data_IF_353288390671
#
_entry.id   IF_353288390671
#
_cell.length_a   1.000
_cell.length_b   1.000
_cell.length_c   1.000
_cell.angle_alpha   90.00
_cell.angle_beta   90.00
_cell.angle_gamma   90.00
#
_symmetry.space_group_name_H-M   'P 1'
#
loop_
_entity.id
_entity.type
_entity.pdbx_description
1 polymer ?
#
# COMPACT_ATOMS: atom_id res chain seq x y z
N UNK A 1 -13.84 13.89 -14.87
CA UNK A 1 -12.11 13.36 -15.54
C UNK A 1 -11.54 14.30 -14.01
N UNK A 2 -12.03 14.90 -12.83
CA UNK A 2 -10.94 15.54 -11.93
C UNK A 2 -11.04 14.29 -10.84
N UNK A 3 -11.83 13.57 -10.59
CA UNK A 3 -12.22 12.51 -9.61
C UNK A 3 -10.93 11.41 -9.87
N UNK A 4 -10.97 10.70 -10.98
CA UNK A 4 -9.33 9.78 -11.41
C UNK A 4 -8.27 10.41 -11.60
N UNK A 5 -7.97 11.76 -11.61
CA UNK A 5 -6.63 12.59 -11.48
C UNK A 5 -6.24 12.73 -9.89
N UNK A 6 -7.19 13.03 -8.91
CA UNK A 6 -7.14 12.86 -7.60
C UNK A 6 -6.64 11.98 -6.90
N UNK A 7 -8.01 10.67 -7.03
CA UNK A 7 -7.47 9.11 -6.92
C UNK A 7 -5.94 9.03 -7.44
N UNK A 8 -5.41 8.98 -8.83
CA UNK A 8 -3.95 8.65 -9.38
C UNK A 8 -3.00 9.68 -8.38
N UNK A 9 -3.16 10.91 -8.41
CA UNK A 9 -2.63 11.82 -7.64
C UNK A 9 -2.15 11.17 -5.74
N UNK A 10 -3.14 11.06 -5.39
CA UNK A 10 -3.14 10.20 -4.02
C UNK A 10 -2.31 8.89 -3.94
N UNK A 11 -2.65 7.81 -4.83
CA UNK A 11 -1.67 6.89 -4.67
C UNK A 11 -0.79 6.72 -5.41
N UNK A 12 -0.09 7.85 -6.22
CA UNK A 12 1.33 8.07 -6.33
C UNK A 12 1.78 8.45 -5.30
N UNK A 13 1.34 9.49 -4.35
CA UNK A 13 1.89 10.25 -3.50
C UNK A 13 1.99 9.36 -2.16
N UNK A 14 1.23 7.96 -2.52
CA UNK A 14 1.77 7.10 -1.00
C UNK A 14 2.53 5.69 -1.64
N UNK A 15 2.67 5.66 -3.23
CA UNK A 15 3.80 5.07 -3.10
C UNK A 15 5.45 5.69 -2.96
N UNK A 16 5.02 6.89 -3.58
CA UNK A 16 6.17 7.82 -3.36
C UNK A 16 6.80 7.90 -1.58
N UNK A 17 6.14 8.65 -1.15
CA UNK A 17 6.32 8.35 0.99
C UNK A 17 6.80 6.73 0.99
N UNK A 18 6.17 5.50 0.56
CA UNK A 18 6.69 4.84 1.53
C UNK A 18 7.95 4.29 0.38
N UNK A 19 8.39 4.37 -0.83
CA UNK A 19 9.57 3.81 -1.76
C UNK A 19 10.87 5.29 -0.97
N UNK A 20 10.55 6.75 -0.35
CA UNK A 20 11.19 7.27 0.42
C UNK A 20 11.37 7.17 1.67
N UNK A 21 10.88 5.71 2.48
CA UNK A 21 10.69 5.89 3.89
C UNK A 21 9.96 6.78 4.71
N UNK A 22 9.32 7.98 3.86
CA UNK A 22 8.63 8.72 5.03
C UNK A 22 7.34 8.35 5.31
N UNK A 23 7.71 7.84 6.32
CA UNK A 23 6.57 6.66 6.95
C UNK A 23 5.14 7.56 7.76
N UNK A 24 5.24 9.14 7.82
CA UNK A 24 5.35 9.83 8.57
C UNK A 24 3.89 10.60 7.16
N UNK A 25 4.54 11.05 6.26
CA UNK A 25 4.17 10.88 5.10
C UNK A 25 3.04 10.09 4.61
N UNK A 26 3.41 9.37 4.56
CA UNK A 26 2.32 8.32 3.99
C UNK A 26 1.05 8.31 5.12
N UNK A 27 1.18 8.16 6.94
CA UNK A 27 0.28 8.42 7.40
C UNK A 27 -0.87 9.45 7.61
N UNK A 28 -0.04 11.00 6.73
CA UNK A 28 -0.83 12.03 7.08
C UNK A 28 -1.79 12.13 5.52
N UNK A 29 -1.65 10.89 4.48
CA UNK A 29 -2.27 10.81 3.20
C UNK A 29 -3.44 9.73 4.21
N UNK A 30 -3.72 9.32 5.24
CA UNK A 30 -4.66 8.52 5.47
C UNK A 30 -5.48 8.87 6.24
N UNK A 31 -6.84 8.35 6.31
CA UNK A 31 -7.85 9.18 7.11
C UNK A 31 -7.77 8.40 8.80
N UNK A 32 -8.48 9.01 9.62
CA UNK A 32 -8.12 8.88 11.18
C UNK A 32 -8.31 7.44 11.46
N UNK A 33 -9.40 7.24 10.94
CA UNK A 33 -10.06 5.67 10.99
C UNK A 33 -9.44 4.42 9.99
N UNK A 34 -8.30 4.93 9.20
CA UNK A 34 -7.63 4.04 8.09
C UNK A 34 -7.16 2.70 8.50
N UNK A 35 -7.70 2.04 7.99
CA UNK A 35 -7.38 0.10 7.52
C UNK A 35 -6.54 -0.19 7.02
N UNK A 36 -5.39 -0.80 7.25
CA UNK A 36 -4.63 -1.46 6.18
C UNK A 36 -4.09 -2.64 6.26
N UNK A 37 -4.86 -3.66 5.40
CA UNK A 37 -4.19 -5.30 5.16
C UNK A 37 -3.62 -5.46 4.44
N UNK A 38 -2.93 -6.46 4.52
CA UNK A 38 -2.07 -7.28 3.26
C UNK A 38 -2.65 -8.95 3.87
N UNK A 39 -3.15 -9.23 2.27
CA UNK A 39 -4.01 -11.09 2.15
C UNK A 39 -3.41 -11.55 0.80
N UNK A 40 -3.28 -12.61 0.86
CA UNK A 40 -2.66 -13.86 -0.26
C UNK A 40 -3.67 -14.78 0.06
N UNK A 41 -4.30 -15.33 -1.53
CA UNK A 41 -4.95 -16.43 -1.65
C UNK A 41 -3.54 -17.63 -1.69
N UNK A 42 -4.00 -18.67 -0.65
CA UNK A 42 -3.51 -19.93 -0.14
C UNK A 42 -4.62 -20.70 -1.02
N UNK A 43 -3.45 -21.58 -1.70
CA UNK A 43 -4.04 -23.05 -2.55
C UNK A 43 -4.74 -23.87 -1.44
N UNK A 44 -3.36 -24.12 -0.55
CA UNK A 44 -3.29 -25.11 0.18
C UNK A 44 -4.83 -25.44 0.94
N UNK A 45 -5.05 -24.25 1.57
CA UNK A 45 -6.46 -24.29 2.42
C UNK A 45 -7.49 -23.50 1.67
N UNK A 46 -7.51 -23.24 0.73
CA UNK A 46 -8.79 -22.26 -0.51
C UNK A 46 -9.18 -21.49 0.22
N UNK A 47 -8.46 -20.64 0.84
CA UNK A 47 -8.84 -19.26 1.47
C UNK A 47 -7.95 -17.75 1.68
N UNK A 48 -8.28 -16.89 1.56
CA UNK A 48 -7.30 -15.37 2.19
C UNK A 48 -6.75 -15.65 3.33
N UNK A 49 -5.86 -15.65 3.03
CA UNK A 49 -4.80 -16.05 4.41
C UNK A 49 -4.69 -13.90 5.01
N UNK A 50 -4.50 -13.53 5.81
CA UNK A 50 -4.40 -12.30 6.20
C UNK A 50 -2.63 -12.66 6.77
N UNK A 51 -2.14 -11.42 6.55
CA UNK A 51 -0.25 -11.40 6.41
C UNK A 51 -0.16 -10.30 7.65
N UNK A 52 -0.75 -9.38 7.13
CA UNK A 52 -0.92 -8.22 8.24
C UNK A 52 -1.91 -7.18 8.57
N UNK A 53 -2.65 -7.12 9.59
CA UNK A 53 -4.15 -5.99 9.68
C UNK A 53 -3.44 -4.75 10.99
N UNK A 54 -3.91 -3.39 10.55
CA UNK A 54 -3.17 -2.59 11.23
C UNK A 54 -4.15 -1.68 10.86
N UNK A 55 -5.20 -0.85 12.34
CA UNK A 55 -5.45 1.01 11.95
C UNK A 55 -4.20 1.54 11.86
N UNK A 56 -4.35 2.91 11.78
CA UNK A 56 -3.28 3.71 11.57
C UNK A 56 -2.84 4.47 12.53
N UNK A 57 -3.30 3.75 13.78
CA UNK A 57 -2.21 4.00 15.28
C UNK A 57 -1.54 2.72 15.55
N UNK A 58 -1.57 1.48 14.65
CA UNK A 58 -1.10 0.61 14.87
C UNK A 58 0.47 0.68 13.98
N UNK A 59 -0.18 0.81 12.96
CA UNK A 59 1.04 1.24 11.78
C UNK A 59 1.66 2.29 12.38
N UNK A 60 1.89 3.31 12.89
CA UNK A 60 2.26 4.79 13.06
C UNK A 60 3.32 3.72 14.68
N UNK A 61 2.62 2.87 15.42
CA UNK A 61 3.88 2.16 16.09
C UNK A 61 4.90 0.97 15.46
N UNK A 62 4.09 0.05 14.84
CA UNK A 62 5.27 -0.17 13.95
C UNK A 62 5.89 0.78 13.16
N UNK A 63 6.06 1.72 12.23
CA UNK A 63 6.81 2.32 11.70
C UNK A 63 7.84 2.90 13.17
N UNK A 64 7.37 3.21 13.85
CA UNK A 64 8.32 3.73 15.21
C UNK A 64 9.69 2.45 15.58
N UNK A 65 8.99 1.19 15.11
CA UNK A 65 9.67 0.48 15.92
C UNK A 65 10.95 -0.51 14.65
N UNK A 66 10.55 0.10 13.01
CA UNK A 66 11.22 -0.53 12.31
C UNK A 66 13.11 -0.08 12.31
N UNK A 67 13.24 1.65 12.52
CA UNK A 67 14.34 1.75 13.04
C UNK A 67 15.49 0.72 13.68
N UNK A 68 14.91 0.19 14.97
CA UNK A 68 15.22 -1.01 15.84
C UNK A 68 15.33 -2.36 15.81
N UNK A 69 14.51 -2.43 14.51
CA UNK A 69 14.53 -4.03 13.97
C UNK A 69 15.98 -3.97 12.92
N UNK A 70 16.46 -5.48 13.02
CA UNK A 70 17.38 -5.66 12.18
C UNK A 70 16.77 -6.43 10.95
N UNK A 71 16.36 -5.04 10.24
CA UNK A 71 15.30 -5.34 8.38
C UNK A 71 16.56 -5.16 7.67
N UNK A 72 16.08 -5.98 6.83
CA UNK A 72 16.44 -5.41 5.08
C UNK A 72 15.99 -3.72 4.85
N UNK A 73 16.97 -3.13 4.21
CA UNK A 73 16.97 -1.60 3.87
C UNK A 73 17.20 -1.77 2.59
N UNK A 74 16.70 -2.68 2.06
CA UNK A 74 17.07 -2.71 -0.01
C UNK A 74 16.04 -1.71 -0.51
N UNK A 75 16.30 -0.71 -0.61
CA UNK A 75 14.85 0.32 -1.19
C UNK A 75 14.24 -0.56 -2.40
N UNK A 76 12.69 -0.34 -1.87
CA UNK A 76 11.47 -0.63 -2.43
C UNK A 76 11.11 0.15 -3.34
N UNK A 77 10.76 -0.13 -4.63
CA UNK A 77 10.05 1.07 -5.74
C UNK A 77 8.09 0.26 -5.80
N UNK A 78 7.63 1.15 -6.58
CA UNK A 78 6.36 0.45 -6.51
C UNK A 78 5.74 1.54 -7.60
N UNK A 79 5.34 0.50 -8.56
CA UNK A 79 4.61 0.58 -9.91
C UNK A 79 3.05 0.03 -9.61
N UNK A 80 2.27 1.40 -9.68
CA UNK A 80 1.10 1.10 -9.70
C UNK A 80 0.28 1.63 -11.29
N UNK A 81 -1.08 0.92 -11.73
CA UNK A 81 -1.68 1.21 -12.64
C UNK A 81 -3.55 1.41 -12.18
N UNK A 82 -3.90 2.21 -12.14
CA UNK A 82 -5.35 2.68 -12.13
C UNK A 82 -6.17 1.28 -12.81
N UNK A 83 -7.09 0.58 -12.49
CA UNK A 83 -8.30 -0.39 -13.41
C UNK A 83 -9.32 0.14 -13.52
N UNK A 84 -9.99 0.48 -11.97
CA UNK A 84 -11.16 1.11 -12.09
C UNK A 84 -11.76 2.01 -10.75
N UNK A 85 -12.30 2.88 -10.86
CA UNK A 85 -12.58 4.08 -9.91
C UNK A 85 -14.32 3.98 -10.04
N UNK A 86 -14.67 3.55 -9.12
CA UNK A 86 -15.87 2.98 -8.74
C UNK A 86 -16.93 3.84 -7.64
N UNK A 87 -18.05 4.38 -7.18
CA UNK A 87 -18.60 4.79 -6.06
C UNK A 87 -18.59 4.23 -5.25
N UNK A 88 -18.30 4.42 -4.22
CA UNK A 88 -18.62 3.39 -2.81
C UNK A 88 -19.93 3.86 -2.34
N UNK A 89 -20.58 3.92 -2.38
CA UNK A 89 -22.20 4.02 -2.15
C UNK A 89 -22.53 5.14 -1.16
N UNK A 90 -21.60 5.67 -0.56
CA UNK A 90 -21.59 6.74 0.78
C UNK A 90 -20.96 8.07 -0.34
N UNK A 91 -21.36 9.27 -0.25
CA UNK A 91 -21.12 10.71 -0.92
C UNK A 91 -19.83 10.98 -0.87
N UNK A 92 -18.99 11.70 -1.43
CA UNK A 92 -17.81 11.96 -1.92
C UNK A 92 -16.60 10.21 -1.39
N UNK A 93 -17.24 8.84 -1.36
CA UNK A 93 -16.12 7.69 -1.27
C UNK A 93 -16.26 7.12 -2.31
N UNK A 94 -15.34 6.71 -2.94
CA UNK A 94 -14.88 5.85 -4.24
C UNK A 94 -14.34 4.59 -3.57
N UNK A 95 -14.40 3.13 -4.37
CA UNK A 95 -13.30 2.02 -4.52
C UNK A 95 -12.38 2.34 -5.40
N UNK A 96 -11.20 1.97 -5.41
CA UNK A 96 -10.35 1.86 -6.46
C UNK A 96 -9.75 0.54 -6.17
N UNK A 97 -9.48 0.36 -7.81
CA UNK A 97 -8.47 -1.08 -7.67
C UNK A 97 -7.65 -0.65 -8.59
N UNK A 98 -6.28 -1.11 -8.08
CA UNK A 98 -5.00 -0.41 -9.22
C UNK A 98 -4.29 -2.06 -9.19
N UNK A 99 -3.66 -2.24 -9.99
CA UNK A 99 -2.48 -3.35 -10.22
C UNK A 99 -1.37 -2.73 -9.01
N UNK A 100 -0.38 -3.84 -8.86
CA UNK A 100 0.71 -3.28 -8.02
C UNK A 100 1.70 -4.20 -8.33
N UNK A 101 2.95 -3.54 -8.63
CA UNK A 101 4.43 -4.37 -8.86
C UNK A 101 5.23 -3.69 -7.63
N UNK A 102 6.10 -3.92 -7.22
CA UNK A 102 6.91 -4.18 -6.51
C UNK A 102 8.34 -4.10 -6.49
N UNK A 103 9.70 -3.47 -7.06
CA UNK A 103 10.72 -3.93 -7.34
C UNK A 103 11.91 -3.63 -5.35
N UNK A 104 12.84 -4.33 -5.84
CA UNK A 104 13.66 -3.67 -5.56
C UNK A 104 14.94 -3.69 -6.48
N UNK A 105 16.43 -3.03 -5.93
CA UNK A 105 17.09 -2.63 -6.35
C UNK A 105 18.31 -2.28 -5.39
N UNK A 106 19.14 -3.30 -5.53
CA UNK A 106 20.47 -3.65 -4.51
C UNK A 106 21.33 -2.31 -4.09
N UNK A 107 21.77 -1.91 -3.02
CA UNK A 107 22.26 -0.82 -3.22
C UNK A 107 23.72 -0.60 -4.01
N UNK A 108 23.84 0.65 -4.39
CA UNK A 108 24.93 1.28 -5.21
C UNK A 108 24.22 0.84 -7.06
N UNK A 109 23.38 0.81 -6.99
CA UNK A 109 22.43 0.29 -8.65
C UNK A 109 22.70 -0.64 -9.05
N UNK A 110 22.80 -2.00 -7.83
CA UNK A 110 23.23 -3.13 -8.31
C UNK A 110 22.11 -3.68 -8.93
N UNK A 111 21.67 -5.22 -8.73
CA UNK A 111 20.34 -5.64 -9.30
C UNK A 111 19.02 -5.22 -9.06
N UNK A 112 18.37 -5.24 -10.01
CA UNK A 112 16.97 -4.42 -9.84
C UNK A 112 16.31 -6.43 -10.35
N UNK A 113 15.28 -6.31 -8.90
CA UNK A 113 14.23 -7.41 -8.81
C UNK A 113 12.74 -7.17 -8.81
N UNK A 114 12.01 -8.23 -9.02
CA UNK A 114 10.40 -7.86 -8.57
C UNK A 114 10.01 -8.74 -7.79
N UNK A 115 9.78 -8.05 -6.68
CA UNK A 115 9.39 -8.53 -5.33
C UNK A 115 7.89 -9.13 -4.82
N UNK A 116 6.94 -8.70 -5.31
CA UNK A 116 5.95 -8.36 -5.20
C UNK A 116 5.00 -8.44 -6.08
N UNK A 117 3.57 -8.93 -6.44
CA UNK A 117 2.63 -8.31 -7.55
C UNK A 117 1.57 -9.15 -6.50
N UNK A 118 0.54 -7.65 -7.20
CA UNK A 118 -1.06 -8.01 -6.47
C UNK A 118 -1.71 -6.98 -6.62
N UNK A 119 -2.77 -6.03 -6.10
CA UNK A 119 -3.31 -5.47 -6.54
C UNK A 119 -3.65 -4.16 -4.87
N UNK A 120 -3.61 -3.37 -5.19
CA UNK A 120 -4.34 -2.44 -4.37
C UNK A 120 -5.99 -2.57 -4.60
N UNK A 121 -6.52 -2.43 -3.46
CA UNK A 121 -7.85 -2.63 -3.54
C UNK A 121 -8.37 -1.13 -2.47
N UNK A 122 -8.18 -0.22 -2.22
CA UNK A 122 -8.31 0.82 -2.04
C UNK A 122 -9.84 1.46 -1.57
N UNK A 123 -10.54 2.28 -0.44
CA UNK A 123 -11.29 2.88 -0.58
C UNK A 123 -10.90 4.28 -0.11
N UNK A 124 -10.83 5.37 -1.03
CA UNK A 124 -10.81 6.59 -0.42
C UNK A 124 -11.96 7.74 -0.69
N UNK A 125 -11.76 8.45 0.58
CA UNK A 125 -12.62 9.65 0.66
C UNK A 125 -12.22 10.81 -0.38
N UNK A 126 -13.09 11.64 -1.02
CA UNK A 126 -12.69 12.44 -2.15
C UNK A 126 -14.03 13.83 -1.46
N UNK A 127 -13.26 15.11 -1.35
CA UNK A 127 -13.26 16.03 -0.95
C UNK A 127 -12.95 17.44 -1.73
N UNK A 128 -13.73 18.69 -0.89
CA UNK A 128 -13.07 19.77 -2.33
C UNK A 128 -11.25 20.46 -1.62
N UNK A 129 -10.77 19.72 -0.57
CA UNK A 129 -9.71 19.98 0.08
C UNK A 129 -8.75 18.74 0.12
N UNK A 130 -9.29 18.03 -0.97
CA UNK A 130 -8.26 16.45 -1.66
C UNK A 130 -9.17 15.19 -1.36
N UNK A 131 -8.19 14.71 -1.22
CA UNK A 131 -8.07 12.90 -0.93
C UNK A 131 -7.70 12.66 0.20
N UNK A 132 -8.24 11.57 0.99
CA UNK A 132 -7.56 10.72 1.67
C UNK A 132 -7.94 9.27 1.45
N UNK A 133 -6.93 8.26 1.96
CA UNK A 133 -7.32 6.44 1.95
C UNK A 133 -8.01 6.72 3.42
N UNK A 134 -8.63 5.92 3.39
CA UNK A 134 -9.88 5.37 4.48
C UNK A 134 -9.86 3.72 4.36
N UNK A 135 -9.43 2.84 3.27
CA UNK A 135 -9.23 1.36 3.39
C UNK A 135 -8.19 0.78 2.44
N UNK A 136 -7.36 0.31 2.75
CA UNK A 136 -6.50 -0.38 2.19
C UNK A 136 -5.95 -1.86 2.08
N UNK A 137 -6.71 -2.68 1.46
CA UNK A 137 -6.06 -3.88 0.92
C UNK A 137 -5.25 -4.41 -0.36
N UNK A 138 -3.66 -4.78 0.28
CA UNK A 138 -3.05 -4.95 -0.38
C UNK A 138 -3.06 -6.53 -1.02
N UNK A 139 -4.26 -6.74 -2.21
CA UNK A 139 -4.14 -8.51 -2.19
C UNK A 139 -2.65 -8.57 -3.44
N UNK A 140 -2.18 -9.33 -2.29
CA UNK A 140 -0.82 -10.30 -3.02
C UNK A 140 -1.17 -11.33 -3.96
N UNK A 141 -0.75 -11.66 -5.21
CA UNK A 141 -0.27 -12.60 -5.77
C UNK A 141 0.50 -13.44 -5.30
N UNK A 142 1.80 -12.74 -5.18
CA UNK A 142 3.00 -13.15 -4.84
C UNK A 142 3.23 -13.68 -3.09
N UNK A 143 2.76 -14.91 -3.06
CA UNK A 143 2.83 -15.23 -1.30
C UNK A 143 4.16 -15.93 -1.01
N UNK A 144 4.93 -15.75 -1.52
CA UNK A 144 6.69 -15.82 -1.08
C UNK A 144 7.62 -14.64 -1.29
N UNK A 145 7.05 -13.96 -0.30
CA UNK A 145 8.04 -12.49 -0.11
C UNK A 145 9.44 -13.04 0.30
N UNK A 146 10.10 -13.77 1.15
CA UNK A 146 11.33 -13.99 1.49
C UNK A 146 11.49 -13.42 3.10
N UNK A 147 12.32 -13.26 3.53
CA UNK A 147 12.89 -12.87 4.63
C UNK A 147 13.34 -11.38 5.08
N UNK A 148 12.47 -10.93 5.87
CA UNK A 148 13.31 -9.57 6.72
C UNK A 148 12.28 -8.34 6.10
N UNK A 149 11.21 -8.54 5.33
CA UNK A 149 10.43 -7.45 4.90
C UNK A 149 8.92 -7.43 6.13
N UNK A 150 9.18 -6.06 6.58
CA UNK A 150 8.78 -5.65 7.54
C UNK A 150 7.98 -4.35 7.27
N UNK A 151 7.85 -4.37 6.06
CA UNK A 151 7.25 -2.77 5.86
C UNK A 151 6.23 -3.32 4.32
N UNK A 152 5.17 -2.02 5.00
CA UNK A 152 3.82 -2.30 4.18
C UNK A 152 4.35 -2.29 2.31
N UNK A 153 3.10 -2.78 1.87
CA UNK A 153 3.84 -2.92 0.51
C UNK A 153 2.46 -1.61 -0.36
#
# INVERSE_FOLDING_TARGET
MEIESTVRALIAKTCLALDGNDYAGYLNLCHENFNYRITAYSPEIRKDMLWLEKNKRDLKDLFNLLPKQNMDRTPLTRHFSIFTVEPAGQEGHVKVMSALQVFRTEHQGGTTSLVAVGKYLDEIQVSSDGAVLVDREVRLDTRMLGKGYHVPF
#
